data_IF_767804767670
#
_entry.id   IF_767804767670
#
_cell.length_a   1.000
_cell.length_b   1.000
_cell.length_c   1.000
_cell.angle_alpha   90.00
_cell.angle_beta   90.00
_cell.angle_gamma   90.00
#
_symmetry.space_group_name_H-M   'P 1'
#
loop_
_entity.id
_entity.type
_entity.pdbx_description
1 polymer ?
#
# COMPACT_ATOMS: atom_id res chain seq x y z
N UNK A 1 16.25 -34.40 10.03
CA UNK A 1 15.97 -32.89 9.66
C UNK A 1 16.20 -31.31 10.62
N UNK A 2 17.43 -31.94 11.83
CA UNK A 2 17.29 -30.63 12.83
C UNK A 2 18.42 -30.12 12.15
N UNK A 3 19.69 -30.26 11.28
CA UNK A 3 21.04 -29.07 11.32
C UNK A 3 20.36 -28.43 10.59
N UNK A 4 19.39 -27.94 9.59
CA UNK A 4 18.51 -27.13 8.54
C UNK A 4 18.01 -26.16 9.74
N UNK A 5 17.16 -26.67 10.62
CA UNK A 5 16.96 -25.89 11.50
C UNK A 5 17.45 -24.60 12.20
N UNK A 6 18.82 -25.42 12.66
CA UNK A 6 19.98 -24.69 13.36
C UNK A 6 20.60 -23.76 12.77
N UNK A 7 20.76 -23.68 11.31
CA UNK A 7 21.34 -23.03 10.11
C UNK A 7 20.39 -21.60 9.99
N UNK A 8 18.80 -22.34 9.84
CA UNK A 8 17.70 -20.99 9.46
C UNK A 8 17.63 -20.31 10.84
N UNK A 9 17.78 -21.07 12.19
CA UNK A 9 18.01 -19.97 13.31
C UNK A 9 19.34 -19.13 13.78
N UNK A 10 20.66 -19.72 13.08
CA UNK A 10 22.10 -19.32 13.16
C UNK A 10 22.06 -17.99 11.96
N UNK A 11 20.90 -18.17 10.72
CA UNK A 11 21.22 -17.15 9.84
C UNK A 11 20.39 -15.78 10.41
N UNK A 12 18.95 -16.30 11.16
CA UNK A 12 18.33 -15.46 11.65
C UNK A 12 18.65 -14.77 12.60
N UNK A 13 19.40 -14.92 13.86
CA UNK A 13 19.83 -14.48 14.47
C UNK A 13 21.13 -13.42 14.47
N UNK A 14 22.09 -14.11 13.70
CA UNK A 14 23.23 -13.24 12.92
C UNK A 14 22.26 -12.28 11.78
N UNK A 15 21.12 -12.39 11.44
CA UNK A 15 20.43 -11.27 10.19
C UNK A 15 19.83 -9.96 11.30
N UNK A 16 19.13 -10.55 12.74
CA UNK A 16 18.51 -10.06 13.23
C UNK A 16 19.25 -8.85 14.76
N UNK A 17 20.57 -9.59 14.22
CA UNK A 17 21.43 -9.13 15.84
C UNK A 17 22.33 -7.95 15.29
N UNK A 18 21.83 -6.39 15.98
CA UNK A 18 22.87 -5.34 16.46
C UNK A 18 22.11 -4.33 15.47
N UNK A 19 20.61 -4.27 15.87
CA UNK A 19 20.31 -2.35 14.82
C UNK A 19 20.73 -1.51 16.45
N UNK A 20 21.78 -0.85 16.36
CA UNK A 20 21.68 0.27 17.40
C UNK A 20 20.46 1.71 17.33
N UNK A 21 20.37 1.76 18.24
CA UNK A 21 19.27 2.84 18.74
C UNK A 21 18.86 4.12 17.54
N UNK A 22 20.12 4.64 17.01
CA UNK A 22 19.98 5.60 16.07
C UNK A 22 19.00 5.36 14.86
N UNK A 23 19.52 3.85 14.44
CA UNK A 23 18.63 2.78 13.57
C UNK A 23 17.23 2.65 13.52
N UNK A 24 16.94 2.63 14.79
CA UNK A 24 15.86 2.09 15.34
C UNK A 24 15.18 3.75 15.22
N UNK A 25 15.52 4.91 15.40
CA UNK A 25 14.95 5.98 15.64
C UNK A 25 14.73 6.19 14.05
N UNK A 26 15.70 5.98 13.28
CA UNK A 26 15.38 6.34 11.73
C UNK A 26 14.09 5.81 11.41
N UNK A 27 14.36 4.34 11.70
CA UNK A 27 12.91 3.76 11.04
C UNK A 27 11.70 4.31 11.62
N UNK A 28 11.62 3.73 12.77
CA UNK A 28 10.30 5.00 13.41
C UNK A 28 10.28 6.14 12.85
N UNK A 29 10.74 6.87 12.62
CA UNK A 29 10.30 8.28 12.00
C UNK A 29 9.92 8.00 10.34
N UNK A 30 10.90 7.50 10.00
CA UNK A 30 10.59 7.36 8.73
C UNK A 30 9.07 6.62 8.36
N UNK A 31 8.77 5.69 9.07
CA UNK A 31 7.21 5.04 8.54
C UNK A 31 6.22 5.60 9.31
N UNK A 32 6.08 6.42 10.06
CA UNK A 32 5.39 7.67 10.63
C UNK A 32 5.59 8.92 9.53
N UNK A 33 6.38 9.04 8.95
CA UNK A 33 6.51 10.32 8.05
C UNK A 33 5.85 9.34 6.74
N UNK A 34 6.29 8.71 6.10
CA UNK A 34 5.47 8.05 5.41
C UNK A 34 3.58 7.99 5.64
N UNK A 35 3.50 7.41 6.68
CA UNK A 35 2.19 7.07 7.21
C UNK A 35 1.28 9.00 6.85
N UNK A 36 1.64 9.88 7.23
CA UNK A 36 1.27 10.93 7.58
C UNK A 36 1.36 11.45 5.92
N UNK A 37 2.01 11.35 5.09
CA UNK A 37 1.55 11.49 3.92
C UNK A 37 0.77 10.90 3.01
N UNK A 38 0.40 9.75 3.51
CA UNK A 38 -0.51 8.86 2.62
C UNK A 38 -1.85 9.25 3.55
N UNK A 39 -2.14 9.34 4.76
CA UNK A 39 -3.16 9.61 5.37
C UNK A 39 -3.50 11.10 4.88
N UNK A 40 -2.36 11.89 5.20
CA UNK A 40 -2.93 13.36 4.20
C UNK A 40 -3.74 13.25 2.75
N UNK A 41 -3.14 12.53 2.17
CA UNK A 41 -3.76 12.12 0.50
C UNK A 41 -4.79 11.87 0.57
N UNK A 42 -5.58 10.69 1.35
CA UNK A 42 -6.49 10.01 1.92
C UNK A 42 -7.77 10.95 2.04
N UNK A 43 -7.26 11.84 3.22
CA UNK A 43 -7.88 13.00 4.00
C UNK A 43 -8.69 14.37 3.07
N UNK A 44 -7.28 14.36 2.09
CA UNK A 44 -8.04 15.35 0.77
C UNK A 44 -8.35 14.58 -0.25
N UNK A 45 -8.34 13.37 -0.25
CA UNK A 45 -9.23 12.37 -1.74
C UNK A 45 -11.05 12.67 -0.89
N UNK A 46 -10.94 12.32 0.17
CA UNK A 46 -12.44 12.59 0.97
C UNK A 46 -13.13 13.66 0.91
N UNK A 47 -12.05 14.84 1.27
CA UNK A 47 -12.34 16.06 1.26
C UNK A 47 -13.34 17.02 -0.42
N UNK A 48 -12.07 16.00 -1.24
CA UNK A 48 -12.57 16.36 -2.58
C UNK A 48 -14.05 15.36 -3.10
N UNK A 49 -13.98 14.59 -2.69
CA UNK A 49 -15.09 13.21 -3.68
C UNK A 49 -15.81 13.23 -2.70
N UNK A 50 -15.56 13.41 -1.30
CA UNK A 50 -17.31 13.39 -0.51
C UNK A 50 -16.82 12.22 0.26
N UNK A 51 -16.29 11.03 -0.31
CA UNK A 51 -16.28 9.78 0.34
C UNK A 51 -14.46 9.10 0.33
N UNK A 52 -14.26 8.21 1.14
CA UNK A 52 -12.77 7.72 1.60
C UNK A 52 -12.50 6.70 0.05
N UNK A 53 -11.54 6.39 -0.46
CA UNK A 53 -11.15 5.59 -1.66
C UNK A 53 -11.36 3.95 -1.73
N UNK A 54 -12.05 3.55 -2.50
CA UNK A 54 -12.77 2.23 -1.90
C UNK A 54 -11.58 1.47 -1.58
N UNK A 55 -12.50 0.14 -0.71
CA UNK A 55 -11.33 -0.84 -0.27
C UNK A 55 -12.58 -2.11 -0.36
N UNK A 56 -11.23 -2.96 -0.59
CA UNK A 56 -12.07 -4.76 -0.37
C UNK A 56 -11.78 -4.77 0.33
N UNK A 57 -12.75 -4.83 1.89
CA UNK A 57 -12.66 -5.49 3.08
C UNK A 57 -12.82 -6.88 3.49
N UNK A 58 -13.12 -7.42 2.44
CA UNK A 58 -13.53 -8.97 2.61
C UNK A 58 -12.52 -10.31 2.51
N UNK A 59 -11.72 -10.10 2.41
CA UNK A 59 -9.98 -10.88 2.20
C UNK A 59 -9.69 -11.58 3.80
N UNK A 60 -9.85 -12.76 3.77
CA UNK A 60 -9.35 -13.60 4.80
C UNK A 60 -8.20 -14.86 3.97
N UNK A 61 -7.96 -14.22 2.75
CA UNK A 61 -6.49 -14.50 2.38
C UNK A 61 -5.17 -13.97 2.66
N UNK A 62 -4.67 -15.34 3.39
CA UNK A 62 -3.02 -14.82 3.84
C UNK A 62 -1.85 -14.38 3.33
N UNK A 63 -1.81 -14.55 2.16
CA UNK A 63 -1.36 -14.23 1.10
C UNK A 63 -0.86 -12.58 0.51
N UNK A 64 -2.28 -12.13 0.31
CA UNK A 64 -2.35 -10.96 -0.25
C UNK A 64 -3.66 -9.66 0.12
N UNK A 65 -4.29 -10.18 1.18
CA UNK A 65 -5.72 -9.52 0.98
C UNK A 65 -5.94 -8.25 1.74
N UNK A 66 -6.12 -7.03 2.42
CA UNK A 66 -5.99 -6.01 2.46
C UNK A 66 -4.39 -5.32 2.29
N UNK A 67 -3.24 -5.34 1.49
CA UNK A 67 -2.27 -5.60 1.20
C UNK A 67 -2.01 -4.77 -0.23
N UNK A 68 -3.08 -5.73 -1.01
CA UNK A 68 -3.85 -4.86 -2.32
C UNK A 68 -4.44 -4.63 -2.57
N UNK A 69 -4.43 -3.17 -2.46
CA UNK A 69 -5.58 -2.56 -2.65
C UNK A 69 -5.67 -0.94 -3.54
N UNK A 70 -6.51 -0.44 -4.17
CA UNK A 70 -6.33 0.62 -5.02
C UNK A 70 -5.92 1.68 -4.77
N UNK A 71 -5.48 2.26 -3.47
CA UNK A 71 -4.78 3.64 -3.20
C UNK A 71 -3.67 4.33 -4.04
N UNK A 72 -2.92 3.21 -4.52
CA UNK A 72 -2.29 3.79 -5.77
C UNK A 72 -2.95 4.74 -6.52
N UNK A 73 -3.67 3.89 -7.52
CA UNK A 73 -4.51 4.26 -8.54
C UNK A 73 -5.34 5.43 -8.20
N UNK A 74 -6.11 5.61 -6.90
CA UNK A 74 -6.98 6.45 -6.56
C UNK A 74 -6.25 8.07 -5.99
N UNK A 75 -5.37 7.53 -5.52
CA UNK A 75 -4.40 8.53 -5.01
C UNK A 75 -3.57 9.42 -5.79
N UNK A 76 -3.24 8.81 -6.67
CA UNK A 76 -2.61 9.24 -8.25
C UNK A 76 -3.63 9.84 -8.74
N UNK A 77 -4.80 9.19 -9.46
CA UNK A 77 -5.74 9.59 -10.31
C UNK A 77 -5.44 9.27 -11.40
N UNK A 78 -6.37 8.54 -12.09
CA UNK A 78 -6.21 7.90 -13.85
C UNK A 78 -6.40 8.40 -14.42
N UNK A 79 -6.33 8.27 -15.79
CA UNK A 79 -7.11 8.76 -17.22
C UNK A 79 -7.54 7.00 -17.75
N UNK A 80 -9.03 7.05 -18.69
CA UNK A 80 -8.93 5.74 -19.05
C UNK A 80 -9.21 5.93 -20.43
N UNK A 81 -8.72 5.43 -20.95
CA UNK A 81 -8.47 5.23 -22.74
C UNK A 81 -9.93 4.72 -23.17
N UNK A 82 -11.00 4.87 -23.89
CA UNK A 82 -11.57 4.22 -24.22
C UNK A 82 -11.71 3.18 -24.89
N UNK A 83 -10.66 3.42 -25.82
CA UNK A 83 -10.04 2.35 -27.35
C UNK A 83 -9.53 1.08 -26.46
N UNK A 84 -8.87 0.88 -25.39
CA UNK A 84 -8.46 -0.14 -24.69
C UNK A 84 -8.93 -0.56 -23.25
N UNK A 85 -9.47 0.38 -22.77
CA UNK A 85 -10.16 0.29 -21.07
C UNK A 85 -9.11 0.26 -20.41
N UNK A 86 -8.19 0.84 -20.49
CA UNK A 86 -6.85 0.54 -19.78
C UNK A 86 -6.89 2.19 -18.83
N UNK A 87 -6.87 2.00 -17.50
CA UNK A 87 -6.99 2.95 -16.55
C UNK A 87 -5.08 3.15 -16.54
N UNK A 88 -4.69 4.15 -16.92
CA UNK A 88 -3.31 4.85 -16.89
C UNK A 88 -3.24 6.18 -15.83
N UNK A 89 -2.20 5.64 -14.81
CA UNK A 89 -2.10 6.76 -13.85
C UNK A 89 -1.41 8.52 -14.61
N UNK A 90 -2.26 9.23 -13.58
CA UNK A 90 -1.80 11.03 -14.45
C UNK A 90 -0.41 11.02 -14.68
N UNK A 91 0.72 10.47 -14.01
CA UNK A 91 1.97 10.55 -14.00
C UNK A 91 2.26 9.77 -14.61
N UNK A 92 1.61 8.82 -15.32
CA UNK A 92 2.36 7.70 -16.11
C UNK A 92 2.84 6.70 -15.46
N UNK A 93 3.19 6.60 -14.48
CA UNK A 93 3.78 5.35 -13.89
C UNK A 93 3.14 4.08 -13.70
N UNK A 94 2.31 3.86 -13.81
CA UNK A 94 1.69 2.43 -13.82
C UNK A 94 0.51 2.32 -14.91
N UNK A 95 -0.20 1.35 -14.75
CA UNK A 95 -1.51 1.03 -15.93
C UNK A 95 -1.90 -0.10 -15.39
N UNK A 96 -3.44 -0.14 -15.58
CA UNK A 96 -4.17 -1.23 -15.40
C UNK A 96 -5.72 -1.49 -16.24
N UNK A 97 -5.55 -2.70 -16.72
CA UNK A 97 -6.68 -2.89 -17.65
C UNK A 97 -8.09 -2.68 -16.79
N UNK A 98 -8.71 -2.08 -17.19
CA UNK A 98 -9.96 -2.19 -16.39
C UNK A 98 -11.08 -3.22 -16.07
N UNK A 99 -10.78 -4.47 -16.85
CA UNK A 99 -11.08 -5.69 -17.35
C UNK A 99 -10.97 -6.51 -15.81
N UNK A 100 -9.24 -6.07 -14.95
CA UNK A 100 -8.58 -6.50 -13.99
C UNK A 100 -8.43 -6.00 -12.83
N UNK A 101 -9.15 -4.97 -12.47
CA UNK A 101 -9.39 -4.50 -11.11
C UNK A 101 -9.69 -4.79 -10.02
N UNK A 102 -11.06 -4.98 -10.56
CA UNK A 102 -12.08 -6.44 -9.40
C UNK A 102 -11.09 -7.30 -9.43
N UNK A 103 -10.48 -7.85 -10.23
CA UNK A 103 -9.93 -9.38 -10.46
C UNK A 103 -8.60 -8.96 -9.03
N UNK A 104 -7.83 -7.86 -9.05
CA UNK A 104 -6.81 -7.47 -8.17
C UNK A 104 -6.87 -6.81 -7.18
N UNK A 105 -8.16 -5.85 -6.88
CA UNK A 105 -8.37 -5.29 -5.70
C UNK A 105 -9.83 -5.74 -5.00
N UNK A 106 -10.30 -6.86 -5.68
CA UNK A 106 -11.50 -7.58 -4.64
C UNK A 106 -12.80 -7.27 -5.50
N UNK A 107 -14.10 -8.00 -5.27
CA UNK A 107 -14.98 -7.62 -5.45
C UNK A 107 -15.54 -6.41 -5.37
N UNK A 108 -15.30 -5.79 -4.45
CA UNK A 108 -16.40 -4.67 -3.63
C UNK A 108 -15.12 -3.12 -4.37
N UNK A 109 -14.34 -3.60 -5.03
CA UNK A 109 -13.68 -2.26 -5.93
C UNK A 109 -14.06 -2.75 -7.60
N UNK A 110 -15.28 -2.46 -7.94
CA UNK A 110 -15.48 -2.52 -9.39
C UNK A 110 -14.92 -0.95 -10.39
N UNK A 111 -14.12 -0.70 -9.89
CA UNK A 111 -13.59 0.48 -10.99
C UNK A 111 -12.31 1.46 -9.79
N UNK A 112 -11.56 2.11 -10.66
CA UNK A 112 -10.84 3.52 -9.70
C UNK A 112 -12.25 4.68 -10.14
N UNK A 113 -12.71 4.91 -8.63
CA UNK A 113 -12.86 6.21 -8.94
C UNK A 113 -12.51 7.76 -9.24
N UNK A 114 -11.60 7.74 -8.88
CA UNK A 114 -10.51 9.03 -9.22
C UNK A 114 -9.91 8.88 -10.53
N UNK A 115 -11.27 8.93 -11.80
CA UNK A 115 -10.97 8.48 -13.13
C UNK A 115 -11.18 9.99 -14.16
N UNK A 116 -10.30 10.34 -14.95
CA UNK A 116 -10.78 11.15 -15.99
C UNK A 116 -11.40 10.14 -16.84
N UNK A 117 -13.29 10.13 -17.05
CA UNK A 117 -13.79 10.01 -18.16
C UNK A 117 -13.61 10.87 -19.20
N UNK A 118 -13.09 9.83 -20.01
CA UNK A 118 -13.23 10.37 -21.88
C UNK A 118 -14.69 10.02 -22.10
N UNK A 119 -15.37 11.10 -21.71
CA UNK A 119 -16.84 11.30 -22.73
C UNK A 119 -17.27 12.43 -23.49
N UNK A 120 -16.77 13.17 -24.29
CA UNK A 120 -17.66 13.66 -25.16
C UNK A 120 -18.30 15.48 -25.06
N UNK A 121 -17.60 15.55 -23.78
CA UNK A 121 -18.36 17.15 -23.45
C UNK A 121 -16.87 17.69 -22.55
N UNK A 122 -16.88 18.62 -22.60
CA UNK A 122 -16.11 19.80 -21.96
C UNK A 122 -16.41 19.14 -20.00
N UNK A 123 -17.24 19.10 -19.60
CA UNK A 123 -18.02 18.78 -18.25
C UNK A 123 -17.47 17.24 -17.79
N UNK A 124 -16.74 16.28 -18.40
CA UNK A 124 -16.29 15.60 -17.79
C UNK A 124 -15.32 15.63 -16.73
N UNK A 125 -15.70 15.23 -15.50
CA UNK A 125 -14.54 14.98 -14.21
C UNK A 125 -13.27 14.71 -14.35
N UNK A 126 -11.91 15.56 -14.04
CA UNK A 126 -11.20 15.62 -14.57
C UNK A 126 -10.92 14.71 -13.46
N UNK A 127 -9.88 13.65 -13.04
CA UNK A 127 -9.14 12.91 -12.08
C UNK A 127 -8.15 14.06 -11.35
N UNK A 128 -7.87 13.92 -10.24
CA UNK A 128 -6.78 15.04 -9.30
C UNK A 128 -5.74 13.65 -8.72
N UNK A 129 -4.47 14.08 -8.91
CA UNK A 129 -3.65 13.89 -8.20
C UNK A 129 -3.52 14.36 -6.61
N UNK A 130 -3.32 13.35 -5.90
CA UNK A 130 -3.73 13.67 -4.15
C UNK A 130 -2.20 13.18 -3.37
N UNK A 131 -1.38 12.79 -4.27
CA UNK A 131 -0.08 12.57 -4.21
C UNK A 131 0.74 12.59 -5.20
N UNK A 132 1.65 13.78 -5.46
CA UNK A 132 2.10 14.48 -6.26
C UNK A 132 3.67 13.71 -6.71
N UNK A 133 4.33 13.23 -5.75
CA UNK A 133 5.78 12.58 -5.55
C UNK A 133 5.78 11.87 -4.81
N UNK A 134 6.14 10.31 -5.75
CA UNK A 134 6.57 9.30 -4.40
C UNK A 134 7.97 9.14 -4.88
N UNK A 135 8.90 8.42 -4.33
CA UNK A 135 10.14 8.16 -4.25
C UNK A 135 10.31 6.35 -4.91
N UNK A 136 11.20 5.90 -5.27
CA UNK A 136 11.11 4.58 -5.74
C UNK A 136 10.50 3.51 -4.30
N UNK A 137 11.19 4.02 -3.30
CA UNK A 137 10.73 3.08 -2.22
C UNK A 137 9.57 3.58 -1.29
N UNK A 138 8.49 4.08 -2.20
CA UNK A 138 7.08 4.19 -1.27
C UNK A 138 6.13 3.59 -2.26
N UNK A 139 6.26 2.81 -3.60
CA UNK A 139 5.42 1.82 -4.59
C UNK A 139 6.14 1.03 -5.24
N UNK A 140 5.98 -0.04 -5.09
CA UNK A 140 5.88 -0.94 -6.62
C UNK A 140 5.03 -1.08 -7.63
N UNK A 141 5.53 -1.43 -9.02
CA UNK A 141 4.52 -1.45 -10.04
C UNK A 141 4.92 -2.78 -10.43
N UNK A 142 4.27 -3.69 -10.69
CA UNK A 142 4.16 -5.17 -11.13
C UNK A 142 3.81 -5.07 -12.20
N UNK A 143 5.13 -5.37 -13.26
CA UNK A 143 4.72 -5.34 -15.21
C UNK A 143 3.36 -7.14 -15.37
N UNK A 144 3.10 -7.44 -14.05
CA UNK A 144 2.76 -9.52 -14.79
C UNK A 144 1.28 -8.98 -15.88
N UNK A 145 1.07 -10.23 -16.36
CA UNK A 145 -0.19 -10.09 -16.89
C UNK A 145 -1.07 -9.56 -16.34
N UNK A 146 -1.45 -9.38 -15.00
CA UNK A 146 -2.66 -8.69 -14.65
C UNK A 146 -1.50 -7.41 -13.70
N UNK A 147 -1.29 -6.16 -14.49
CA UNK A 147 -0.90 -5.36 -14.08
C UNK A 147 -1.25 -4.20 -12.99
N UNK A 148 -0.30 -4.38 -11.94
CA UNK A 148 -0.98 -3.77 -10.34
C UNK A 148 0.51 -2.87 -9.96
N UNK A 149 -0.28 -1.79 -8.71
CA UNK A 149 0.74 -1.03 -8.29
C UNK A 149 0.13 -0.78 -6.73
N UNK A 150 0.93 -1.01 -5.78
CA UNK A 150 0.59 -1.16 -4.27
C UNK A 150 1.36 0.45 -3.60
N UNK A 151 1.06 1.25 -2.86
CA UNK A 151 1.85 1.92 -2.10
C UNK A 151 2.22 1.12 -0.85
N UNK A 152 3.29 1.31 -0.59
CA UNK A 152 3.90 0.96 0.66
C UNK A 152 5.73 1.71 1.25
N UNK A 153 6.18 0.70 1.64
CA UNK A 153 7.60 1.65 2.58
C UNK A 153 8.67 1.04 1.46
N UNK A 154 9.95 0.95 1.62
CA UNK A 154 11.00 0.13 1.71
C UNK A 154 11.45 -0.35 3.07
N UNK A 155 10.74 -0.33 4.20
CA UNK A 155 11.42 -0.53 5.45
C UNK A 155 10.59 -2.46 5.46
N UNK A 156 11.45 -2.79 5.86
CA UNK A 156 11.45 -4.72 5.75
C UNK A 156 10.00 -4.71 7.09
N UNK A 157 9.45 -5.63 6.67
CA UNK A 157 8.46 -5.96 7.24
C UNK A 157 8.20 -7.67 7.33
N UNK A 158 7.19 -8.37 7.73
CA UNK A 158 6.85 -9.67 7.94
C UNK A 158 6.61 -10.31 6.34
N UNK A 159 5.60 -9.18 5.92
CA UNK A 159 5.16 -9.25 4.56
C UNK A 159 5.67 -8.39 3.78
N UNK A 160 6.56 -8.86 2.40
CA UNK A 160 6.67 -8.29 1.61
C UNK A 160 6.41 -8.41 0.24
N UNK A 161 6.01 -7.62 -0.65
CA UNK A 161 5.14 -7.82 -2.20
C UNK A 161 6.86 -7.34 -3.25
N UNK A 162 7.20 -8.55 -3.87
CA UNK A 162 7.98 -8.54 -4.51
C UNK A 162 7.81 -8.60 -5.90
N UNK A 163 7.99 -7.72 -6.77
CA UNK A 163 8.49 -7.62 -8.48
C UNK A 163 8.87 -8.92 -9.15
N UNK A 164 9.19 -9.20 -10.56
CA UNK A 164 10.17 -10.16 -11.45
C UNK A 164 11.16 -9.40 -11.41
N UNK A 165 11.45 -8.18 -10.78
CA UNK A 165 12.82 -8.14 -10.57
C UNK A 165 13.77 -8.06 -9.40
N UNK A 166 13.17 -8.78 -8.63
CA UNK A 166 13.11 -8.58 -6.84
C UNK A 166 13.31 -7.69 -6.56
N UNK A 167 12.36 -6.03 -6.92
CA UNK A 167 12.65 -4.88 -6.40
C UNK A 167 11.18 -5.40 -5.31
N UNK A 168 11.46 -5.09 -3.83
CA UNK A 168 10.43 -5.30 -2.73
C UNK A 168 10.04 -4.08 -2.00
N UNK A 169 8.66 -4.18 -1.96
CA UNK A 169 7.93 -3.27 -0.94
C UNK A 169 7.46 -3.54 0.47
N UNK A 170 7.01 -2.99 1.44
CA UNK A 170 6.32 -3.74 2.37
C UNK A 170 5.14 -2.85 2.62
N UNK A 171 3.39 -3.14 1.69
CA UNK A 171 2.59 -2.86 1.64
C UNK A 171 2.50 -1.83 2.30
N UNK A 172 1.43 -0.92 2.79
CA UNK A 172 0.60 -0.24 3.26
C UNK A 172 -1.09 -0.75 3.27
N UNK A 173 -1.52 -1.55 4.03
CA UNK A 173 -3.19 -2.22 4.20
C UNK A 173 -3.77 -1.15 4.31
N UNK A 174 -4.92 -0.74 3.64
CA UNK A 174 -5.73 -0.11 3.93
C UNK A 174 -7.08 -1.24 4.31
N UNK A 175 -8.11 -0.01 5.16
CA UNK A 175 -9.59 -0.55 5.07
C UNK A 175 -10.59 0.40 5.32
N UNK A 176 -11.78 0.32 4.73
CA UNK A 176 -12.89 1.39 4.59
C UNK A 176 -13.73 0.48 4.67
N UNK A 177 -14.94 0.65 5.92
CA UNK A 177 -14.73 1.82 6.87
C UNK A 177 -13.96 1.22 7.83
N UNK A 178 -12.89 1.42 8.58
CA UNK A 178 -11.93 1.69 9.44
C UNK A 178 -12.24 0.42 10.72
N UNK A 179 -12.12 -0.09 11.38
CA UNK A 179 -12.13 -1.38 12.93
C UNK A 179 -12.05 -0.21 13.75
N UNK A 180 -11.01 -0.02 13.64
CA UNK A 180 -9.89 0.56 14.79
C UNK A 180 -10.42 2.27 14.72
N UNK A 181 -10.98 3.09 13.19
CA UNK A 181 -11.18 4.16 13.22
C UNK A 181 -12.97 4.12 12.50
N UNK A 182 -13.48 4.09 13.09
CA UNK A 182 -14.84 3.31 13.04
C UNK A 182 -16.01 4.77 12.12
N UNK A 183 -15.64 6.01 12.21
CA UNK A 183 -16.00 6.71 11.14
C UNK A 183 -14.51 7.50 10.09
N UNK A 184 -13.89 6.92 9.87
CA UNK A 184 -12.70 6.62 9.01
C UNK A 184 -12.16 5.75 8.93
N UNK A 185 -11.11 5.67 8.05
CA UNK A 185 -10.06 4.27 7.64
C UNK A 185 -9.11 3.66 8.69
N UNK A 186 -8.84 2.40 8.60
CA UNK A 186 -7.73 2.17 9.09
C UNK A 186 -6.69 1.88 7.81
N UNK A 187 -5.05 2.55 8.64
CA UNK A 187 -4.07 2.95 7.25
C UNK A 187 -2.64 2.23 8.03
N UNK A 188 -2.15 0.92 7.52
CA UNK A 188 -1.26 0.58 8.61
C UNK A 188 -0.16 -0.41 7.96
N UNK A 189 1.21 -0.51 8.49
CA UNK A 189 1.91 -1.39 8.22
C UNK A 189 3.15 -2.23 9.29
N UNK A 190 2.96 -3.08 9.01
CA UNK A 190 4.07 -3.70 10.44
C UNK A 190 5.48 -3.96 9.53
N UNK A 191 6.77 -3.32 10.72
CA UNK A 191 8.10 -3.03 10.34
C UNK A 191 8.85 -4.00 11.33
N UNK A 192 10.25 -4.92 10.41
CA UNK A 192 11.07 -4.57 11.59
C UNK A 192 11.82 -3.67 12.23
N UNK A 193 11.93 -3.50 13.35
CA UNK A 193 12.75 -2.34 14.50
C UNK A 193 13.51 -3.36 15.26
N UNK A 194 14.80 -3.65 15.40
CA UNK A 194 15.65 -4.12 16.33
C UNK A 194 15.12 -5.30 17.08
N UNK A 195 14.97 -6.42 15.72
CA UNK A 195 14.50 -7.93 15.89
C UNK A 195 13.16 -7.72 16.64
N UNK A 196 12.56 -7.30 16.78
CA UNK A 196 11.69 -6.50 17.13
C UNK A 196 10.15 -6.41 15.34
N UNK A 197 8.50 -6.89 15.62
CA UNK A 197 8.26 -6.28 14.92
C UNK A 197 7.46 -5.14 15.50
N UNK A 198 7.06 -4.22 14.82
CA UNK A 198 6.57 -2.54 15.01
C UNK A 198 5.07 -2.94 14.27
N UNK A 199 3.94 -2.50 14.66
CA UNK A 199 2.96 -2.12 13.59
C UNK A 199 2.91 -0.24 13.71
N UNK A 200 2.94 0.26 12.87
CA UNK A 200 2.80 1.66 12.39
C UNK A 200 1.18 2.03 11.74
N UNK A 201 0.76 2.61 12.50
CA UNK A 201 -0.91 2.59 12.14
C UNK A 201 -1.18 4.28 12.44
N UNK A 202 -2.81 4.41 11.51
CA UNK A 202 -3.41 5.99 11.52
C UNK A 202 -4.33 5.95 13.13
N UNK A 203 -4.29 4.96 14.04
CA UNK A 203 -5.28 5.00 14.96
C UNK A 203 -4.08 5.19 16.42
N UNK A 204 -3.11 5.06 16.01
CA UNK A 204 -1.61 4.73 17.66
C UNK A 204 -0.75 5.77 17.21
N UNK A 205 -0.43 6.54 17.83
CA UNK A 205 0.34 7.58 18.01
C UNK A 205 1.63 6.79 18.37
N UNK A 206 1.69 6.04 18.93
CA UNK A 206 3.24 5.37 19.64
C UNK A 206 3.13 3.66 18.72
N UNK A 207 3.78 3.57 17.60
CA UNK A 207 4.15 2.10 17.25
C UNK A 207 4.16 1.03 17.99
N UNK A 208 3.15 0.33 17.77
CA UNK A 208 2.89 -1.20 18.97
C UNK A 208 4.10 -2.36 18.35
N UNK A 209 4.97 -2.08 19.40
CA UNK A 209 5.84 -3.16 19.19
C UNK A 209 5.43 -4.52 20.04
N UNK A 210 5.29 -6.09 18.84
CA UNK A 210 5.14 -7.07 20.03
C UNK A 210 6.57 -7.54 19.99
N UNK A 211 6.48 -8.54 21.23
CA UNK A 211 7.68 -9.48 20.91
C UNK A 211 7.96 -10.54 20.15
N UNK A 212 6.35 -11.06 19.61
CA UNK A 212 6.10 -12.17 18.47
C UNK A 212 6.04 -11.84 17.45
N UNK A 213 6.43 -12.34 16.56
CA UNK A 213 5.65 -13.08 15.00
C UNK A 213 5.25 -14.43 15.00
N UNK A 214 3.84 -14.55 15.63
CA UNK A 214 3.09 -15.61 15.07
C UNK A 214 2.84 -15.44 13.63
#
# INVERSE_FOLDING_TARGET
MLVVIAIIATLAALTFGSMGGIKQARIKKRAASELAQVETAIESYKARMGYYPPADNSYTNPTFGVQLNSLYFELLGVTNNPANSICSTLDGSASIPGVAVTNTFGPNVGGILNCTRGGGGDEGGKAVPFIKTLTSGQFLVTPNASPYAVLGTALEGPIMITDSTFKKINPWRYRNPGLSNANSFDLWTVVYVGGRTGLVCNWSKTPLFTADPH
#
